data_IF_165193332573
#
_entry.id   IF_165193332573
#
_cell.length_a   1.000
_cell.length_b   1.000
_cell.length_c   1.000
_cell.angle_alpha   90.00
_cell.angle_beta   90.00
_cell.angle_gamma   90.00
#
_symmetry.space_group_name_H-M   'P 1'
#
loop_
_entity.id
_entity.type
_entity.pdbx_description
1 polymer ?
#
# COMPACT_ATOMS: atom_id res chain seq x y z
N UNK A 1 -66.45 30.39 -2.85
CA UNK A 1 -65.38 30.81 -1.63
C UNK A 1 -64.74 29.84 -1.38
N UNK A 2 -63.39 29.66 -2.31
CA UNK A 2 -62.64 28.98 -2.45
C UNK A 2 -61.84 28.35 -1.63
N UNK A 3 -61.36 27.61 -0.49
CA UNK A 3 -59.97 26.99 -0.22
C UNK A 3 -58.86 26.51 -0.76
N UNK A 4 -58.53 27.04 -1.41
CA UNK A 4 -56.96 26.44 -2.12
C UNK A 4 -55.99 25.84 -1.04
N UNK A 5 -55.94 24.44 -0.83
CA UNK A 5 -54.94 23.77 -0.31
C UNK A 5 -53.72 24.08 -0.80
N UNK A 6 -52.83 24.88 -0.47
CA UNK A 6 -51.66 25.02 -0.85
C UNK A 6 -50.72 23.88 -0.43
N UNK A 7 -50.22 23.55 -1.31
CA UNK A 7 -49.49 22.22 -1.75
C UNK A 7 -47.75 23.01 -1.48
N UNK A 8 -47.86 22.57 -0.04
CA UNK A 8 -46.13 23.07 0.32
C UNK A 8 -45.75 22.07 -0.10
N UNK A 9 -45.14 22.77 -0.97
CA UNK A 9 -43.75 21.98 -1.37
C UNK A 9 -42.30 21.72 -0.55
N UNK A 10 -42.58 20.12 -0.55
CA UNK A 10 -41.07 19.65 -0.19
C UNK A 10 -40.48 19.76 -1.26
N UNK A 11 -39.51 20.65 -1.11
CA UNK A 11 -38.54 20.64 -2.25
C UNK A 11 -37.26 19.75 -1.96
N UNK A 12 -37.44 18.80 -2.83
CA UNK A 12 -36.22 17.86 -3.41
C UNK A 12 -34.90 18.42 -3.32
N UNK A 13 -34.35 18.67 -2.10
CA UNK A 13 -32.55 19.26 -1.96
C UNK A 13 -32.13 18.21 -2.41
N UNK A 14 -31.81 18.04 -3.85
CA UNK A 14 -30.12 17.83 -3.63
C UNK A 14 -29.55 16.84 -3.95
N UNK A 15 -29.98 15.75 -4.68
CA UNK A 15 -29.46 14.76 -5.70
C UNK A 15 -28.15 15.23 -6.33
N UNK A 16 -26.86 14.48 -5.37
CA UNK A 16 -25.85 14.05 -6.40
C UNK A 16 -24.79 15.41 -6.30
N UNK A 17 -24.19 15.32 -5.25
CA UNK A 17 -22.83 15.80 -5.74
C UNK A 17 -22.07 14.83 -6.02
N UNK A 18 -22.07 14.51 -7.30
CA UNK A 18 -21.00 13.81 -8.29
C UNK A 18 -19.56 14.51 -7.95
N UNK A 19 -18.78 14.66 -6.65
CA UNK A 19 -17.44 14.56 -6.23
C UNK A 19 -16.81 12.94 -6.97
N UNK A 20 -16.29 13.60 -7.86
CA UNK A 20 -14.97 13.40 -8.14
C UNK A 20 -13.87 13.12 -7.63
N UNK A 21 -14.14 12.71 -6.11
CA UNK A 21 -13.15 12.71 -4.92
C UNK A 21 -11.77 12.03 -5.10
N UNK A 22 -10.88 12.17 -5.67
CA UNK A 22 -9.72 11.30 -5.53
C UNK A 22 -9.41 11.86 -4.27
N UNK A 23 -10.12 11.25 -3.75
CA UNK A 23 -9.54 11.53 -1.70
C UNK A 23 -8.76 9.78 -2.34
N UNK A 24 -6.86 9.80 -1.83
CA UNK A 24 -6.82 8.70 -1.34
C UNK A 24 -7.30 7.93 -0.87
N UNK A 25 -8.30 7.11 -0.62
CA UNK A 25 -9.06 6.11 0.27
C UNK A 25 -7.72 6.09 1.55
N UNK A 26 -8.26 6.05 2.74
CA UNK A 26 -7.06 6.04 3.49
C UNK A 26 -7.10 4.35 3.95
N UNK A 27 -6.02 3.53 3.07
CA UNK A 27 -5.65 1.93 3.03
C UNK A 27 -6.29 1.58 4.23
N UNK A 28 -7.24 0.86 4.13
CA UNK A 28 -8.06 -0.25 5.60
C UNK A 28 -6.74 -1.16 5.94
N UNK A 29 -6.42 -1.38 6.92
CA UNK A 29 -5.73 -2.20 7.61
C UNK A 29 -5.22 -3.26 7.45
N UNK A 30 -6.45 -4.15 6.63
CA UNK A 30 -6.77 -5.47 6.03
C UNK A 30 -6.38 -5.59 4.74
N UNK A 31 -6.63 -4.48 3.59
CA UNK A 31 -5.68 -4.12 2.15
C UNK A 31 -4.05 -3.85 3.06
N UNK A 32 -3.55 -3.24 4.07
CA UNK A 32 -2.07 -3.28 4.05
C UNK A 32 -1.73 -4.45 4.69
N UNK A 33 -2.52 -5.23 5.28
CA UNK A 33 -1.30 -6.75 5.66
C UNK A 33 -1.53 -7.20 4.47
N UNK A 34 -2.69 -7.22 3.46
CA UNK A 34 -2.62 -8.35 2.40
C UNK A 34 -1.57 -7.66 1.72
N UNK A 35 -1.61 -6.63 1.24
CA UNK A 35 0.02 -5.68 0.67
C UNK A 35 1.07 -6.81 1.06
N UNK A 36 1.03 -6.38 2.46
CA UNK A 36 2.59 -6.83 3.00
C UNK A 36 2.67 -8.30 2.46
N UNK A 37 1.95 -9.26 2.73
CA UNK A 37 2.01 -10.88 2.60
C UNK A 37 2.45 -10.51 1.54
N UNK A 38 1.69 -10.10 0.31
CA UNK A 38 2.18 -10.08 -1.33
C UNK A 38 4.23 -9.68 -1.44
N UNK A 39 4.44 -8.50 -1.07
CA UNK A 39 5.84 -8.36 -0.78
C UNK A 39 6.83 -9.32 0.39
N UNK A 40 5.91 -9.70 0.78
CA UNK A 40 7.02 -10.94 1.90
C UNK A 40 6.86 -12.64 1.10
N UNK A 41 6.11 -12.91 0.13
CA UNK A 41 6.15 -13.80 -1.00
C UNK A 41 6.99 -13.08 -1.89
N UNK A 42 7.42 -12.03 -2.70
CA UNK A 42 8.13 -11.42 -3.33
C UNK A 42 9.69 -11.26 -2.91
N UNK A 43 9.82 -10.93 -1.70
CA UNK A 43 11.11 -11.39 -1.10
C UNK A 43 11.39 -12.48 -0.79
N UNK A 44 10.69 -13.61 -0.42
CA UNK A 44 11.28 -14.80 -0.62
C UNK A 44 11.29 -15.42 -1.55
N UNK A 45 11.10 -15.08 -2.44
CA UNK A 45 11.19 -15.08 -3.97
C UNK A 45 12.21 -14.53 -4.54
N UNK A 46 12.86 -13.47 -4.69
CA UNK A 46 13.85 -12.66 -4.89
C UNK A 46 14.95 -13.05 -4.28
N UNK A 47 15.01 -13.31 -2.99
CA UNK A 47 15.71 -13.63 -2.01
C UNK A 47 16.65 -15.19 -2.61
N UNK A 48 15.68 -15.93 -3.02
CA UNK A 48 16.64 -17.17 -3.09
C UNK A 48 16.69 -17.10 -4.72
N UNK A 49 16.35 -16.01 -5.55
CA UNK A 49 17.12 -16.30 -6.78
C UNK A 49 18.31 -14.99 -6.71
N UNK A 50 18.43 -13.55 -5.59
CA UNK A 50 19.78 -12.89 -5.62
C UNK A 50 20.90 -14.40 -5.06
N UNK A 51 20.26 -14.98 -3.94
CA UNK A 51 21.39 -16.32 -3.62
C UNK A 51 22.23 -17.20 -4.80
N UNK A 52 21.77 -16.94 -5.93
CA UNK A 52 22.49 -17.55 -7.44
C UNK A 52 23.02 -16.40 -7.91
N UNK A 53 23.30 -15.02 -7.98
CA UNK A 53 24.23 -13.99 -8.42
C UNK A 53 25.59 -14.06 -8.24
N UNK A 54 26.04 -14.14 -8.61
CA UNK A 54 27.50 -13.77 -9.24
C UNK A 54 27.82 -12.79 -7.97
N UNK A 55 29.07 -13.06 -7.08
CA UNK A 55 29.60 -12.06 -6.41
C UNK A 55 30.29 -10.71 -7.19
N UNK A 56 30.01 -9.77 -6.54
CA UNK A 56 30.97 -8.76 -7.63
C UNK A 56 30.19 -8.12 -9.33
N UNK A 57 29.13 -8.82 -9.31
CA UNK A 57 28.24 -8.44 -10.59
C UNK A 57 26.83 -7.66 -9.77
N UNK A 58 26.51 -6.59 -10.81
CA UNK A 58 24.89 -6.26 -10.74
C UNK A 58 24.01 -7.45 -10.83
N UNK A 59 23.54 -7.74 -9.38
CA UNK A 59 22.05 -8.60 -9.55
C UNK A 59 21.02 -8.28 -9.75
N UNK A 60 20.40 -8.32 -10.88
CA UNK A 60 18.92 -7.49 -10.96
C UNK A 60 17.81 -8.31 -9.77
N UNK A 61 18.12 -9.62 -9.00
CA UNK A 61 17.06 -10.28 -8.23
C UNK A 61 17.72 -9.43 -7.24
N UNK A 62 19.01 -8.77 -6.68
CA UNK A 62 18.95 -8.33 -5.45
C UNK A 62 18.52 -6.94 -5.73
N UNK A 63 18.13 -6.15 -6.71
CA UNK A 63 17.68 -4.92 -6.99
C UNK A 63 16.62 -5.03 -6.79
N UNK A 64 15.65 -6.16 -7.09
CA UNK A 64 14.04 -6.60 -7.34
C UNK A 64 14.11 -6.78 -5.46
N UNK A 65 14.66 -7.75 -4.83
CA UNK A 65 14.44 -7.63 -3.33
C UNK A 65 14.40 -6.92 -3.02
N UNK A 66 15.68 -5.65 -2.62
CA UNK A 66 15.32 -4.42 -2.32
C UNK A 66 14.35 -3.65 -2.46
N UNK A 67 13.62 -3.50 -3.70
CA UNK A 67 12.80 -2.42 -4.05
C UNK A 67 11.36 -3.54 -3.12
N UNK A 68 11.27 -4.73 -3.58
CA UNK A 68 10.11 -5.09 -2.74
C UNK A 68 10.01 -4.79 -1.12
N UNK A 69 11.37 -5.25 -0.58
CA UNK A 69 11.63 -4.58 0.52
C UNK A 69 11.19 -3.37 1.26
N UNK A 70 11.82 -2.37 0.37
CA UNK A 70 11.11 -0.94 0.63
C UNK A 70 9.64 -0.87 0.25
N UNK A 71 9.06 -1.20 -0.64
CA UNK A 71 7.78 -1.61 -0.81
C UNK A 71 7.03 -1.79 0.15
N UNK A 72 7.36 -2.95 0.63
CA UNK A 72 7.04 -3.72 2.45
C UNK A 72 6.70 -2.42 3.25
N UNK A 73 7.65 -1.78 3.14
CA UNK A 73 7.98 -0.94 4.29
C UNK A 73 7.27 0.42 4.09
N UNK A 74 7.40 1.01 2.64
CA UNK A 74 5.93 1.56 2.71
C UNK A 74 4.42 1.28 3.16
N UNK A 75 4.22 0.12 2.90
CA UNK A 75 2.91 0.03 3.12
C UNK A 75 2.88 -0.46 4.86
N UNK A 76 4.27 -0.58 5.51
CA UNK A 76 4.04 -0.46 7.01
C UNK A 76 4.27 0.57 7.63
N UNK A 77 4.64 1.55 6.71
CA UNK A 77 4.18 2.84 7.40
C UNK A 77 3.08 4.10 7.47
N UNK A 78 1.98 3.15 6.58
CA UNK A 78 0.52 3.35 6.11
C UNK A 78 -0.37 3.28 6.95
N UNK A 79 0.28 2.62 8.10
CA UNK A 79 -0.60 1.98 9.25
C UNK A 79 -0.11 1.66 10.63
N UNK A 80 -1.02 2.58 11.58
CA UNK A 80 -0.36 2.81 13.10
C UNK A 80 -0.44 0.83 13.47
N UNK A 81 0.39 0.35 13.22
CA UNK A 81 0.61 -0.86 13.71
C UNK A 81 2.02 -1.78 14.05
N UNK A 82 2.37 -2.25 15.14
CA UNK A 82 3.47 -2.57 15.50
C UNK A 82 4.33 -3.94 15.15
N UNK A 83 3.29 -4.92 14.12
CA UNK A 83 3.84 -5.98 13.59
C UNK A 83 3.73 -6.11 12.41
N UNK A 84 3.65 -4.80 11.57
CA UNK A 84 3.79 -3.98 10.42
C UNK A 84 5.00 -3.46 10.48
N UNK A 85 5.28 -2.63 11.70
CA UNK A 85 6.73 -2.06 12.00
C UNK A 85 8.23 -3.16 12.19
N UNK A 86 7.40 -4.12 12.86
CA UNK A 86 7.98 -5.42 12.74
C UNK A 86 8.51 -6.00 11.38
N UNK A 87 7.61 -6.27 11.14
CA UNK A 87 7.65 -7.04 9.30
C UNK A 87 8.91 -6.38 8.55
N UNK A 88 8.49 -4.94 8.01
CA UNK A 88 9.52 -4.50 7.35
C UNK A 88 11.11 -3.68 8.14
N UNK A 89 11.54 -3.93 9.85
CA UNK A 89 12.46 -4.28 10.31
C UNK A 89 12.93 -5.57 10.19
N UNK A 90 12.32 -6.26 9.97
CA UNK A 90 13.08 -7.75 9.53
C UNK A 90 13.10 -7.80 7.92
N UNK A 91 12.18 -7.33 7.39
CA UNK A 91 12.49 -7.36 5.37
C UNK A 91 13.44 -6.83 5.30
N UNK A 92 14.38 -5.48 5.71
CA UNK A 92 15.17 -4.88 5.55
C UNK A 92 16.30 -5.53 5.86
N UNK A 93 16.60 -6.69 6.65
CA UNK A 93 17.58 -7.19 7.06
C UNK A 93 18.06 -8.36 5.38
N UNK A 94 17.22 -8.54 4.64
CA UNK A 94 17.34 -9.00 3.45
C UNK A 94 17.96 -8.69 2.40
N UNK A 95 17.64 -7.07 2.75
CA UNK A 95 18.86 -6.04 1.60
C UNK A 95 19.81 -6.18 1.68
N UNK A 96 21.02 -6.51 0.91
CA UNK A 96 22.26 -6.30 0.96
C UNK A 96 22.46 -4.73 1.18
N UNK A 97 23.67 -4.08 1.84
CA UNK A 97 24.15 -2.88 2.25
C UNK A 97 24.47 -2.52 0.96
N UNK A 98 24.05 -1.47 0.25
CA UNK A 98 24.40 -0.84 -1.17
C UNK A 98 25.73 -0.23 -0.77
N UNK A 99 26.62 -1.33 -1.17
CA UNK A 99 27.95 -0.20 -1.29
C UNK A 99 27.91 0.79 -2.42
N UNK A 100 27.95 2.06 -2.18
CA UNK A 100 28.24 2.78 -3.06
C UNK A 100 29.42 2.70 -3.92
N UNK A 101 29.61 2.74 -5.07
CA UNK A 101 30.98 2.74 -5.97
C UNK A 101 31.99 4.18 -5.75
#
# INVERSE_FOLDING_TARGET
MSTLRTIAGLGLLGLALSGCGGGSEAMSTDEAFRRIQVYEATIAHRGAEAERCAPGEECPAELALCDAVEGLCQVSQSIDDPDATSRCAAARRRCPPRENP
#
